data_IF_388460640708
#
_entry.id   IF_388460640708
#
_cell.length_a   1.000
_cell.length_b   1.000
_cell.length_c   1.000
_cell.angle_alpha   90.00
_cell.angle_beta   90.00
_cell.angle_gamma   90.00
#
_symmetry.space_group_name_H-M   'P 1'
#
loop_
_entity.id
_entity.type
_entity.pdbx_description
1 polymer ?
#
# COMPACT_ATOMS: atom_id res chain seq x y z
N UNK A 1 -22.77 -50.78 47.35
CA UNK A 1 -23.40 -50.56 46.01
C UNK A 1 -22.55 -49.76 45.14
N UNK A 2 -22.07 -49.57 44.44
CA UNK A 2 -21.09 -48.61 43.75
C UNK A 2 -21.46 -48.51 42.29
N UNK A 3 -21.92 -47.46 41.94
CA UNK A 3 -21.94 -47.10 40.18
C UNK A 3 -21.14 -45.99 40.06
N UNK A 4 -20.20 -45.98 39.04
CA UNK A 4 -19.98 -45.66 37.65
C UNK A 4 -20.04 -44.29 37.45
N UNK A 5 -18.67 -43.74 37.13
CA UNK A 5 -18.68 -42.67 36.10
C UNK A 5 -17.52 -43.20 34.79
N UNK A 6 -18.14 -43.17 33.60
CA UNK A 6 -17.16 -43.77 32.91
C UNK A 6 -16.27 -42.71 31.88
N UNK A 7 -14.91 -42.64 31.17
CA UNK A 7 -14.70 -42.08 30.35
C UNK A 7 -13.84 -43.18 29.59
N UNK A 8 -13.97 -43.25 28.52
CA UNK A 8 -13.86 -44.48 27.65
C UNK A 8 -12.18 -43.94 26.97
N UNK A 9 -11.60 -44.89 26.56
CA UNK A 9 -10.28 -44.97 26.01
C UNK A 9 -10.38 -44.60 24.84
N UNK A 10 -9.97 -43.92 24.58
CA UNK A 10 -9.16 -43.38 23.10
C UNK A 10 -8.07 -43.55 22.10
N UNK A 11 -8.27 -44.67 21.29
CA UNK A 11 -7.10 -45.57 21.17
C UNK A 11 -6.01 -44.47 20.47
N UNK A 12 -4.34 -44.90 21.20
CA UNK A 12 -3.33 -44.73 20.45
C UNK A 12 -3.51 -45.55 19.14
N UNK A 13 -3.14 -44.98 17.93
CA UNK A 13 -2.47 -45.16 16.97
C UNK A 13 -1.45 -44.96 16.49
N UNK A 14 -0.14 -45.62 16.64
CA UNK A 14 0.51 -45.65 16.17
C UNK A 14 1.10 -45.51 14.63
N UNK A 15 1.87 -44.99 13.91
CA UNK A 15 2.37 -45.19 12.36
C UNK A 15 3.00 -44.34 12.04
N UNK A 16 3.97 -43.85 11.96
CA UNK A 16 5.32 -44.28 11.78
C UNK A 16 6.69 -43.45 11.11
N UNK A 17 7.77 -43.85 11.15
CA UNK A 17 9.10 -43.88 10.86
C UNK A 17 9.62 -42.13 11.12
N UNK A 18 10.27 -42.23 12.49
CA UNK A 18 11.67 -41.15 12.44
C UNK A 18 12.25 -42.52 13.20
N UNK A 19 13.76 -42.73 12.35
CA UNK A 19 14.37 -43.35 13.00
C UNK A 19 15.34 -42.87 13.78
N UNK A 20 15.58 -43.43 14.65
CA UNK A 20 16.45 -43.00 15.79
C UNK A 20 17.73 -43.93 15.94
N UNK A 21 18.56 -43.65 14.92
CA UNK A 21 20.40 -44.02 15.59
C UNK A 21 20.64 -43.05 16.38
N UNK A 22 21.20 -43.77 17.51
CA UNK A 22 21.85 -43.51 18.56
C UNK A 22 22.97 -44.32 18.25
N UNK A 23 24.39 -43.65 18.02
CA UNK A 23 25.50 -44.34 18.79
C UNK A 23 26.56 -43.14 19.05
N UNK A 24 26.75 -42.69 20.27
CA UNK A 24 27.99 -42.45 21.21
C UNK A 24 28.32 -41.11 21.04
N UNK A 25 28.27 -40.30 22.23
CA UNK A 25 28.85 -39.43 23.09
C UNK A 25 27.81 -37.73 22.43
N UNK A 26 27.10 -36.98 22.58
CA UNK A 26 26.97 -35.83 22.68
C UNK A 26 26.11 -35.32 23.48
N UNK A 27 26.47 -33.67 24.27
CA UNK A 27 25.61 -34.17 25.18
C UNK A 27 24.01 -33.14 24.72
N UNK A 28 22.93 -34.06 25.18
CA UNK A 28 21.73 -33.72 24.62
C UNK A 28 21.28 -31.96 24.62
N UNK A 29 21.64 -31.15 24.11
CA UNK A 29 20.65 -29.56 24.19
C UNK A 29 19.43 -29.87 23.42
N UNK A 30 18.52 -30.17 24.77
CA UNK A 30 17.21 -29.72 24.04
C UNK A 30 17.44 -28.48 23.43
N UNK A 31 17.25 -28.53 22.32
CA UNK A 31 16.26 -27.50 21.23
C UNK A 31 14.76 -27.61 21.64
N UNK A 32 14.34 -26.76 22.56
CA UNK A 32 13.13 -26.19 22.80
C UNK A 32 12.31 -25.89 21.25
N UNK A 33 11.52 -26.23 21.22
CA UNK A 33 10.92 -25.80 19.74
C UNK A 33 10.35 -25.20 20.23
N UNK A 34 10.89 -23.84 20.06
CA UNK A 34 10.07 -21.92 20.60
C UNK A 34 8.93 -21.96 19.75
N UNK A 35 7.42 -22.69 20.56
CA UNK A 35 5.90 -22.30 19.88
C UNK A 35 6.42 -20.62 18.98
N UNK A 36 6.70 -20.82 18.16
CA UNK A 36 5.91 -19.60 17.10
C UNK A 36 4.85 -19.25 17.57
N UNK A 37 5.09 -17.72 17.99
CA UNK A 37 3.85 -16.64 18.21
C UNK A 37 2.72 -17.41 17.00
N UNK A 38 1.74 -17.27 17.69
CA UNK A 38 0.62 -17.87 16.92
C UNK A 38 0.33 -16.37 15.90
N UNK A 39 0.91 -16.99 14.39
CA UNK A 39 0.76 -15.98 13.17
C UNK A 39 -0.26 -15.45 13.39
N UNK A 40 -0.25 -13.69 13.42
CA UNK A 40 -1.46 -12.66 14.13
C UNK A 40 -2.14 -12.75 12.52
N UNK A 41 -3.28 -13.10 12.57
CA UNK A 41 -4.64 -13.39 11.78
C UNK A 41 -4.24 -11.71 10.93
N UNK A 42 -3.74 -11.66 9.80
CA UNK A 42 -3.46 -9.98 9.17
C UNK A 42 -4.78 -9.84 8.43
N UNK A 43 -6.37 -9.66 9.08
CA UNK A 43 -7.09 -8.99 7.97
C UNK A 43 -7.55 -9.17 7.01
N UNK A 44 -7.45 -9.38 6.39
CA UNK A 44 -7.65 -8.87 4.72
C UNK A 44 -8.69 -8.29 3.79
N UNK A 45 -8.09 -7.68 2.71
CA UNK A 45 -9.56 -7.05 2.37
C UNK A 45 -11.08 -7.44 2.02
N UNK A 46 -11.98 -7.32 2.96
CA UNK A 46 -13.38 -7.50 2.32
C UNK A 46 -13.61 -7.44 0.50
N UNK A 47 -14.19 -8.33 0.32
CA UNK A 47 -14.75 -8.53 -0.86
C UNK A 47 -15.38 -6.97 -1.21
N UNK A 48 -16.24 -6.42 -0.54
CA UNK A 48 -16.90 -5.09 -0.79
C UNK A 48 -15.89 -4.55 -0.72
N UNK A 49 -15.00 -4.33 0.16
CA UNK A 49 -13.78 -3.05 0.01
C UNK A 49 -13.10 -3.11 -0.97
N UNK A 50 -12.91 -4.23 -1.65
CA UNK A 50 -12.01 -5.03 -3.38
C UNK A 50 -12.86 -4.17 -3.85
N UNK A 51 -14.20 -4.26 -4.65
CA UNK A 51 -14.95 -4.16 -4.79
C UNK A 51 -15.02 -2.12 -4.96
N UNK A 52 -14.91 -1.80 -3.83
CA UNK A 52 -14.52 -0.22 -3.68
C UNK A 52 -13.42 0.63 -4.15
N UNK A 53 -12.09 -0.40 -3.84
CA UNK A 53 -10.88 0.37 -3.93
C UNK A 53 -11.50 0.35 -6.10
N UNK A 54 -12.09 -0.67 -6.57
CA UNK A 54 -12.06 -0.82 -7.81
C UNK A 54 -13.15 0.20 -8.29
N UNK A 55 -14.07 0.69 -7.94
CA UNK A 55 -14.73 1.85 -8.25
C UNK A 55 -14.00 3.14 -7.98
N UNK A 56 -12.99 3.64 -6.91
CA UNK A 56 -12.74 4.75 -7.09
C UNK A 56 -11.48 5.02 -7.78
N UNK A 57 -10.79 3.74 -8.38
CA UNK A 57 -9.97 3.79 -9.57
C UNK A 57 -10.56 4.22 -11.26
N UNK A 58 -11.70 3.48 -11.02
CA UNK A 58 -12.28 3.90 -12.30
C UNK A 58 -12.72 6.02 -12.15
N UNK A 59 -13.73 5.88 -11.00
CA UNK A 59 -13.66 7.12 -10.44
C UNK A 59 -12.70 8.47 -10.69
N UNK A 60 -11.01 7.93 -10.36
CA UNK A 60 -10.07 8.61 -10.89
C UNK A 60 -9.42 9.15 -12.05
N UNK A 61 -9.82 7.52 -13.11
CA UNK A 61 -9.58 7.71 -14.22
C UNK A 61 -10.37 8.93 -15.15
N UNK A 62 -11.82 8.53 -14.81
CA UNK A 62 -12.69 9.69 -15.08
C UNK A 62 -12.42 10.94 -14.76
N UNK A 63 -11.82 11.32 -14.00
CA UNK A 63 -11.50 12.98 -13.53
C UNK A 63 -10.65 13.56 -14.29
N UNK A 64 -9.52 12.60 -14.88
CA UNK A 64 -8.19 12.57 -15.30
C UNK A 64 -8.45 12.69 -16.84
N UNK A 65 -10.07 12.83 -16.92
CA UNK A 65 -10.32 12.75 -18.61
C UNK A 65 -9.80 11.63 -19.34
N UNK A 66 -9.68 10.41 -18.95
CA UNK A 66 -8.77 9.66 -19.80
C UNK A 66 -6.99 9.35 -20.09
N UNK A 67 -6.42 10.41 -18.98
CA UNK A 67 -5.29 10.44 -19.39
C UNK A 67 -4.83 9.41 -18.57
N UNK A 68 -5.21 8.57 -17.65
CA UNK A 68 -4.75 7.74 -17.08
C UNK A 68 -5.40 6.17 -17.26
N UNK A 69 -4.92 5.32 -16.72
CA UNK A 69 -5.63 4.00 -17.00
C UNK A 69 -5.75 3.29 -15.88
N UNK A 70 -6.98 2.37 -15.60
CA UNK A 70 -7.69 1.79 -14.14
C UNK A 70 -5.98 1.29 -13.77
N UNK A 71 -4.85 0.95 -14.33
CA UNK A 71 -3.99 -0.33 -14.34
C UNK A 71 -2.80 0.87 -13.89
N UNK A 72 -2.68 2.00 -14.07
CA UNK A 72 -1.96 3.06 -13.66
C UNK A 72 -2.16 3.38 -12.65
N UNK A 73 -3.56 4.17 -12.18
CA UNK A 73 -4.08 4.24 -10.81
C UNK A 73 -3.67 2.84 -10.06
N UNK A 74 -3.89 1.95 -10.15
CA UNK A 74 -3.70 0.45 -9.20
C UNK A 74 -2.18 0.49 -8.90
N UNK A 75 -1.57 0.47 -9.68
CA UNK A 75 0.17 0.66 -9.86
C UNK A 75 0.73 1.56 -9.09
N UNK A 76 -0.04 2.88 -8.97
CA UNK A 76 0.50 3.87 -8.24
C UNK A 76 0.27 3.72 -6.45
N UNK A 77 -1.44 2.97 -6.49
CA UNK A 77 -1.91 2.54 -5.03
C UNK A 77 -1.07 1.74 -4.38
N UNK A 78 -0.62 0.43 -4.96
CA UNK A 78 -0.04 0.04 -4.65
C UNK A 78 1.39 0.18 -4.29
N UNK A 79 2.41 1.06 -5.05
CA UNK A 79 3.19 1.92 -4.81
C UNK A 79 3.34 2.35 -3.04
N UNK A 80 2.17 3.14 -3.31
CA UNK A 80 1.95 4.06 -2.30
C UNK A 80 2.15 3.49 -0.84
N UNK A 81 0.90 2.33 -0.60
CA UNK A 81 0.90 1.61 0.48
C UNK A 81 2.25 0.48 0.60
N UNK A 82 3.10 0.29 -0.41
CA UNK A 82 4.01 -0.47 -0.22
C UNK A 82 3.58 -2.37 -0.21
N UNK A 83 2.61 -2.08 -1.03
CA UNK A 83 2.36 -4.07 -1.79
C UNK A 83 2.84 -4.38 -3.18
N UNK A 84 2.30 -5.05 -3.50
CA UNK A 84 2.71 -5.71 -4.80
C UNK A 84 1.27 -5.84 -5.75
N UNK A 85 0.44 -6.22 -5.06
CA UNK A 85 -0.79 -6.29 -5.64
C UNK A 85 -2.19 -6.14 -4.28
N UNK A 86 -3.15 -5.80 -4.80
CA UNK A 86 -4.79 -5.71 -3.49
C UNK A 86 -4.65 -6.67 -2.97
N UNK A 87 -4.37 -7.93 -2.95
CA UNK A 87 -4.46 -9.48 -2.07
C UNK A 87 -3.46 -9.36 -1.10
N UNK A 88 -2.53 -8.42 -1.38
CA UNK A 88 -1.33 -8.31 -0.18
C UNK A 88 -1.64 -6.96 0.47
N UNK A 89 -2.87 -6.70 0.87
CA UNK A 89 -3.42 -5.36 1.00
C UNK A 89 -4.12 -5.75 2.25
N UNK A 90 -4.07 -5.09 3.63
CA UNK A 90 -5.02 -5.50 4.81
C UNK A 90 -5.76 -4.53 5.53
N UNK A 91 -6.87 -4.88 6.14
CA UNK A 91 -7.85 -3.99 6.53
C UNK A 91 -7.23 -2.36 6.81
N UNK A 92 -6.02 -1.99 7.65
CA UNK A 92 -5.83 -1.20 8.20
C UNK A 92 -5.07 -0.58 7.34
N UNK A 93 -4.53 -0.67 5.60
CA UNK A 93 -4.67 0.18 4.67
C UNK A 93 -5.50 0.78 3.44
N UNK A 94 -6.70 -0.17 4.20
CA UNK A 94 -8.01 0.74 3.34
C UNK A 94 -8.65 1.90 3.49
N UNK A 95 -8.23 2.70 4.83
CA UNK A 95 -8.47 3.83 4.94
C UNK A 95 -7.44 4.70 4.07
N UNK A 96 -5.88 5.01 4.35
CA UNK A 96 -4.84 5.24 3.52
C UNK A 96 -5.56 5.15 1.96
N UNK A 97 -5.51 4.13 1.38
CA UNK A 97 -6.10 3.43 -0.37
C UNK A 97 -7.36 5.03 -0.22
N UNK A 98 -8.40 4.59 0.23
CA UNK A 98 -9.25 5.73 0.08
C UNK A 98 -8.80 7.35 0.52
N UNK A 99 -8.16 7.84 1.35
CA UNK A 99 -7.32 9.13 1.45
C UNK A 99 -6.95 9.37 0.31
N UNK A 100 -5.66 8.49 -0.68
CA UNK A 100 -5.07 8.47 -1.94
C UNK A 100 -6.09 8.65 -3.06
N UNK A 101 -6.68 7.96 -3.34
CA UNK A 101 -7.16 8.03 -4.24
C UNK A 101 -8.21 9.46 -4.70
N UNK A 102 -8.92 9.61 -3.03
CA UNK A 102 -9.65 10.52 -3.55
C UNK A 102 -8.99 11.64 -3.09
N UNK A 103 -7.49 12.16 -2.33
CA UNK A 103 -6.67 13.02 -3.04
C UNK A 103 -6.30 13.16 -4.69
N UNK A 104 -6.26 12.15 -5.04
CA UNK A 104 -5.83 12.57 -6.34
C UNK A 104 -7.14 12.79 -7.09
N UNK A 105 -8.38 12.38 -6.82
CA UNK A 105 -9.48 12.70 -7.62
C UNK A 105 -9.83 14.19 -7.07
N UNK A 106 -9.69 14.47 -6.16
CA UNK A 106 -9.49 16.33 -5.63
C UNK A 106 -8.57 16.91 -6.59
N UNK A 107 -7.11 16.48 -6.31
CA UNK A 107 -6.38 16.79 -7.24
C UNK A 107 -6.41 17.01 -9.00
N UNK A 108 -7.41 15.96 -9.68
CA UNK A 108 -7.53 16.53 -10.91
C UNK A 108 -8.97 17.15 -11.21
N UNK A 109 -9.27 17.59 -9.96
CA UNK A 109 -10.64 18.43 -10.17
C UNK A 109 -10.26 20.49 -9.81
N UNK A 110 -9.05 20.20 -8.92
CA UNK A 110 -8.58 21.42 -8.58
C UNK A 110 -8.88 21.90 -7.20
N UNK A 111 -9.57 20.80 -6.87
CA UNK A 111 -10.11 20.62 -5.13
C UNK A 111 -9.29 21.54 -4.24
N UNK A 112 -9.65 21.77 -3.02
CA UNK A 112 -8.79 22.14 -1.57
C UNK A 112 -8.57 20.76 -1.60
N UNK A 113 -6.66 20.88 -0.48
CA UNK A 113 -5.90 19.45 -0.33
C UNK A 113 -5.71 20.10 0.68
N UNK A 114 -5.71 18.97 2.08
CA UNK A 114 -4.78 18.97 3.08
C UNK A 114 -2.99 19.05 2.69
N UNK A 115 -2.21 19.03 3.18
CA UNK A 115 -0.67 19.18 3.15
C UNK A 115 -0.25 17.82 2.72
N UNK A 116 -1.06 16.92 3.46
CA UNK A 116 -0.09 15.21 3.44
C UNK A 116 -0.63 15.25 2.13
N UNK A 117 -1.83 15.49 1.23
CA UNK A 117 -2.58 14.87 0.65
C UNK A 117 -1.51 15.63 -0.94
N UNK A 118 -1.00 17.22 -0.86
CA UNK A 118 -0.50 17.75 -1.88
C UNK A 118 0.89 16.80 -2.13
N UNK A 119 1.50 16.38 -0.68
CA UNK A 119 2.83 15.83 -1.23
C UNK A 119 2.72 14.60 -1.37
N UNK A 120 1.69 13.93 -1.15
CA UNK A 120 1.42 12.52 -1.77
C UNK A 120 1.06 12.70 -3.40
N UNK A 121 -0.07 13.64 -3.61
CA UNK A 121 -0.11 13.92 -5.08
C UNK A 121 1.35 14.41 -6.08
N UNK A 122 2.01 15.60 -5.65
CA UNK A 122 3.72 15.83 -6.21
C UNK A 122 4.70 14.34 -6.15
N UNK A 123 4.60 13.68 -5.21
CA UNK A 123 5.26 12.42 -5.28
C UNK A 123 4.55 11.28 -6.04
N UNK A 124 3.26 11.38 -6.49
CA UNK A 124 2.39 10.54 -7.45
C UNK A 124 2.70 10.96 -8.95
N UNK A 125 2.91 12.66 -9.01
CA UNK A 125 3.18 12.48 -10.10
C UNK A 125 4.93 12.45 -10.59
N UNK A 126 5.46 12.66 -9.88
CA UNK A 126 7.17 12.44 -9.81
C UNK A 126 7.65 10.61 -10.21
N UNK A 127 6.61 10.04 -9.68
CA UNK A 127 7.11 8.25 -9.31
C UNK A 127 6.27 7.89 -11.04
N UNK A 128 5.46 8.47 -11.49
CA UNK A 128 4.30 8.19 -12.62
C UNK A 128 5.52 8.62 -13.90
N UNK A 129 5.87 10.39 -13.71
CA UNK A 129 6.40 11.05 -14.85
C UNK A 129 8.16 11.56 -14.34
N UNK A 130 8.96 10.82 -14.39
CA UNK A 130 10.40 10.99 -13.26
C UNK A 130 10.69 12.43 -13.78
N UNK A 131 10.71 12.86 -15.09
CA UNK A 131 11.23 14.05 -15.47
C UNK A 131 10.61 14.86 -15.34
N UNK A 132 9.10 15.08 -14.61
CA UNK A 132 8.64 16.18 -14.01
C UNK A 132 8.76 16.72 -12.63
N UNK A 133 10.24 15.96 -12.25
CA UNK A 133 10.73 16.08 -10.12
C UNK A 133 11.74 16.85 -10.74
N UNK A 134 12.34 16.73 -12.36
CA UNK A 134 13.23 17.92 -11.80
C UNK A 134 13.00 19.18 -12.06
N UNK A 135 12.12 19.37 -13.21
CA UNK A 135 11.01 20.92 -13.74
C UNK A 135 10.66 21.37 -11.85
N UNK A 136 9.96 20.52 -11.83
CA UNK A 136 9.12 20.82 -9.95
C UNK A 136 10.05 21.41 -8.80
N UNK A 137 11.39 20.77 -8.85
CA UNK A 137 12.21 21.40 -8.05
C UNK A 137 12.98 22.36 -8.13
N UNK A 138 13.16 22.62 -9.40
CA UNK A 138 13.78 23.46 -10.07
C UNK A 138 12.98 25.14 -10.04
N UNK A 139 11.40 24.91 -10.09
CA UNK A 139 10.23 25.38 -10.10
C UNK A 139 10.53 26.06 -8.26
N UNK A 140 10.35 25.00 -7.57
CA UNK A 140 10.66 25.46 -6.12
C UNK A 140 11.88 25.96 -5.73
N UNK A 141 12.87 25.75 -6.13
CA UNK A 141 14.45 26.25 -5.65
C UNK A 141 14.08 27.68 -5.94
N UNK A 142 13.55 28.13 -7.19
CA UNK A 142 13.19 29.65 -7.76
C UNK A 142 12.82 30.13 -7.22
N UNK A 143 11.39 30.04 -7.41
CA UNK A 143 10.28 31.10 -6.73
C UNK A 143 9.98 30.73 -4.85
N UNK A 144 10.76 30.09 -3.91
CA UNK A 144 10.83 29.76 -2.99
C UNK A 144 12.13 29.32 -1.90
N UNK A 145 12.84 29.09 -2.81
CA UNK A 145 14.54 28.67 -2.06
C UNK A 145 14.27 27.13 -1.67
N UNK A 146 13.22 26.48 -1.53
CA UNK A 146 12.90 25.11 -1.11
C UNK A 146 13.11 24.57 -2.34
N UNK A 147 13.64 23.11 -1.69
CA UNK A 147 13.42 21.93 -2.27
C UNK A 147 12.53 20.42 -1.60
N UNK A 148 12.16 20.28 -0.57
CA UNK A 148 11.86 19.62 0.64
C UNK A 148 10.77 20.44 0.53
N UNK A 149 9.60 19.38 0.26
CA UNK A 149 7.89 19.54 0.06
C UNK A 149 7.48 19.41 1.82
N UNK A 150 8.07 18.75 2.53
CA UNK A 150 7.42 19.00 3.86
C UNK A 150 7.91 20.32 4.49
N UNK A 151 9.44 20.89 4.19
CA UNK A 151 9.56 22.36 4.75
C UNK A 151 8.35 23.78 3.88
N UNK A 152 8.06 23.23 2.98
CA UNK A 152 7.20 24.32 2.22
C UNK A 152 5.57 24.15 2.83
N UNK A 153 5.44 25.97 2.97
CA UNK A 153 4.31 26.13 3.65
C UNK A 153 3.23 25.88 2.51
N UNK A 154 2.19 26.21 3.03
CA UNK A 154 0.88 25.92 2.36
C UNK A 154 0.85 26.28 1.00
N UNK A 155 0.78 27.35 1.19
CA UNK A 155 0.56 28.26 -0.12
C UNK A 155 2.13 27.89 -1.42
N UNK A 156 3.34 27.81 -0.98
CA UNK A 156 4.39 27.49 -1.77
C UNK A 156 4.08 25.64 -2.63
N UNK A 157 3.51 25.19 -1.38
CA UNK A 157 3.15 23.58 -2.00
C UNK A 157 2.32 23.44 -3.06
N UNK A 158 1.14 24.30 -2.89
CA UNK A 158 -0.04 24.52 -3.92
C UNK A 158 0.76 25.26 -4.85
N UNK A 159 1.22 25.86 -4.95
CA UNK A 159 2.40 26.50 -6.52
C UNK A 159 2.86 25.22 -7.01
N UNK A 160 3.25 24.67 -6.03
CA UNK A 160 4.72 23.40 -6.46
C UNK A 160 3.40 22.41 -7.15
N UNK A 161 2.87 22.01 -6.25
CA UNK A 161 1.24 21.45 -7.05
C UNK A 161 0.98 21.50 -8.22
N UNK A 162 0.42 22.99 -8.49
CA UNK A 162 0.06 23.39 -9.67
C UNK A 162 0.75 23.19 -10.73
N UNK A 163 1.82 23.58 -10.52
CA UNK A 163 3.26 23.49 -11.84
C UNK A 163 3.57 22.27 -12.11
N UNK A 164 3.29 21.08 -10.97
CA UNK A 164 3.33 19.41 -11.03
C UNK A 164 2.42 19.16 -12.39
N UNK A 165 0.80 19.84 -12.30
CA UNK A 165 0.13 19.08 -12.51
C UNK A 165 0.01 19.77 -14.15
N UNK A 166 0.57 20.82 -14.19
CA UNK A 166 0.45 21.58 -15.30
C UNK A 166 1.60 20.64 -16.47
N UNK A 167 2.57 20.31 -15.78
CA UNK A 167 3.97 19.28 -16.54
C UNK A 167 2.97 17.73 -16.43
N UNK A 168 2.37 17.06 -15.95
CA UNK A 168 1.58 15.99 -15.83
C UNK A 168 1.08 16.03 -17.46
N UNK A 169 0.08 17.39 -17.32
CA UNK A 169 -1.14 17.93 -18.30
C UNK A 169 -0.59 17.66 -19.38
N UNK A 170 0.72 18.16 -19.56
CA UNK A 170 1.47 18.47 -20.75
C UNK A 170 1.98 17.05 -21.42
N UNK A 171 2.41 16.15 -20.31
CA UNK A 171 3.03 15.22 -20.52
C UNK A 171 1.93 13.97 -21.74
N UNK A 172 1.07 14.10 -21.20
CA UNK A 172 0.22 13.61 -21.12
C UNK A 172 -0.64 13.82 -22.68
N UNK A 173 -1.03 14.91 -22.81
CA UNK A 173 -1.25 15.44 -24.15
C UNK A 173 -0.01 15.13 -25.14
N UNK A 174 1.01 15.05 -24.97
CA UNK A 174 1.99 15.00 -25.99
C UNK A 174 2.47 13.59 -26.03
N UNK A 175 1.57 12.59 -25.00
CA UNK A 175 1.84 11.26 -25.51
C UNK A 175 0.55 11.11 -26.28
N UNK A 176 -0.84 11.34 -26.14
CA UNK A 176 -1.44 11.11 -26.84
C UNK A 176 -2.06 11.69 -28.02
N UNK A 177 -0.98 13.16 -28.41
CA UNK A 177 -0.69 13.45 -29.57
C UNK A 177 -0.49 12.62 -30.87
#
# INVERSE_FOLDING_TARGET
>A
MATKSGKALGTMSASGFGIIQVAGDLSITQVLQSDAPPAEVVERLSREERAQLSAWAEEVVAAEAGLVTTKLVRASLNTHLGVKSVDEMVADMFPRATVYLNGWRNCAFGRELSIDAMIAQVMRIWAIVPHVKAATLEFSRTNFSREVLRNMTVWELRATLAFAMTKWQSYWEARNA
#
